data_IF_372412484736
#
_entry.id   IF_372412484736
#
_cell.length_a   1.000
_cell.length_b   1.000
_cell.length_c   1.000
_cell.angle_alpha   90.00
_cell.angle_beta   90.00
_cell.angle_gamma   90.00
#
_symmetry.space_group_name_H-M   'P 1'
#
loop_
_entity.id
_entity.type
_entity.pdbx_description
1 polymer ?
#
# COMPACT_ATOMS: atom_id res chain seq x y z
N UNK A 1 -10.04 -11.96 -11.29
CA UNK A 1 -9.78 -12.56 -10.51
C UNK A 1 -8.88 -13.40 -11.84
N UNK A 2 -7.33 -13.87 -11.61
CA UNK A 2 -6.71 -14.59 -12.46
C UNK A 2 -7.03 -15.53 -11.50
N UNK A 3 -7.41 -16.91 -12.28
CA UNK A 3 -7.33 -18.59 -11.98
C UNK A 3 -5.97 -18.78 -11.52
N UNK A 4 -4.66 -18.64 -12.12
CA UNK A 4 -3.27 -19.03 -11.68
C UNK A 4 -2.74 -18.15 -12.13
N UNK A 5 -2.49 -17.17 -10.71
CA UNK A 5 -1.23 -16.37 -10.53
C UNK A 5 -0.28 -16.75 -10.69
N UNK A 6 0.86 -16.28 -11.95
CA UNK A 6 2.42 -16.55 -11.92
C UNK A 6 3.16 -15.64 -11.19
N UNK A 7 4.21 -16.59 -10.50
CA UNK A 7 4.80 -15.58 -9.55
C UNK A 7 5.44 -14.34 -10.22
N UNK A 8 6.01 -14.23 -11.47
CA UNK A 8 5.91 -12.75 -12.63
C UNK A 8 4.96 -11.57 -11.90
N UNK A 9 3.95 -12.15 -12.06
CA UNK A 9 2.91 -11.69 -11.75
C UNK A 9 2.95 -10.57 -10.74
N UNK A 10 2.68 -12.24 -9.14
CA UNK A 10 2.84 -11.37 -7.78
C UNK A 10 4.19 -10.22 -7.86
N UNK A 11 5.61 -10.94 -8.52
CA UNK A 11 6.45 -10.28 -7.87
C UNK A 11 6.35 -8.79 -8.30
N UNK A 12 5.98 -8.26 -9.94
CA UNK A 12 5.28 -7.15 -10.25
C UNK A 12 4.01 -6.06 -9.72
N UNK A 13 3.28 -6.83 -8.52
CA UNK A 13 2.68 -6.11 -7.92
C UNK A 13 3.30 -5.88 -6.85
N UNK A 14 4.20 -6.70 -6.30
CA UNK A 14 5.10 -6.00 -5.00
C UNK A 14 6.33 -5.26 -5.46
N UNK A 15 6.72 -5.54 -6.64
CA UNK A 15 7.72 -4.18 -6.76
C UNK A 15 7.01 -2.73 -6.65
N UNK A 16 6.14 -2.69 -7.61
CA UNK A 16 4.89 -1.26 -7.60
C UNK A 16 4.80 -0.71 -6.14
N UNK A 17 4.39 -1.67 -5.54
CA UNK A 17 4.24 -1.43 -3.88
C UNK A 17 4.93 -0.90 -3.05
N UNK A 18 6.22 -1.65 -3.46
CA UNK A 18 7.36 -1.24 -2.63
C UNK A 18 8.54 0.23 -3.72
N UNK A 19 7.82 0.12 -4.57
CA UNK A 19 8.56 1.13 -5.81
C UNK A 19 7.71 2.80 -5.06
N UNK A 20 6.10 2.43 -4.61
CA UNK A 20 5.52 2.95 -4.01
C UNK A 20 5.67 3.57 -2.60
N UNK A 21 5.80 3.32 -1.99
CA UNK A 21 6.26 3.02 -0.32
C UNK A 21 7.48 3.90 -0.42
N UNK A 22 8.97 3.37 -1.11
CA UNK A 22 9.60 4.17 -1.02
C UNK A 22 9.79 5.15 -1.66
N UNK A 23 8.87 6.03 -2.40
CA UNK A 23 8.73 7.84 -3.27
C UNK A 23 9.46 8.20 -2.48
N UNK A 24 9.25 8.66 -1.36
CA UNK A 24 9.47 9.88 -0.37
C UNK A 24 10.77 9.58 -0.24
N UNK A 25 11.69 8.63 -0.01
CA UNK A 25 13.11 8.77 0.01
C UNK A 25 14.02 8.76 -1.37
N UNK A 26 13.42 8.43 -2.39
CA UNK A 26 14.20 7.90 -3.43
C UNK A 26 13.51 9.44 -4.23
N UNK A 27 12.52 10.81 -4.19
CA UNK A 27 12.30 11.82 -4.78
C UNK A 27 11.93 12.92 -3.20
N UNK A 28 12.58 13.89 -3.72
CA UNK A 28 12.83 15.17 -2.38
C UNK A 28 11.06 15.14 -2.05
N UNK A 29 10.69 15.59 -1.43
CA UNK A 29 9.45 15.35 -0.59
C UNK A 29 8.99 16.18 0.42
N UNK A 30 8.24 17.11 0.90
CA UNK A 30 8.44 17.78 2.28
C UNK A 30 8.14 16.85 3.41
N UNK A 31 7.89 15.45 3.55
CA UNK A 31 7.47 14.43 4.71
C UNK A 31 8.27 13.04 4.39
N UNK A 32 8.62 12.41 5.57
CA UNK A 32 9.08 11.07 4.90
C UNK A 32 10.90 10.67 4.59
N UNK A 33 11.48 12.16 4.60
CA UNK A 33 12.19 11.49 3.83
C UNK A 33 13.17 10.90 4.21
N UNK A 34 13.33 10.76 5.45
CA UNK A 34 14.38 9.70 5.95
C UNK A 34 13.29 8.83 6.45
N UNK A 35 14.22 7.20 6.40
CA UNK A 35 13.72 6.25 7.04
C UNK A 35 13.13 5.77 8.05
N UNK A 36 14.38 6.89 9.19
CA UNK A 36 14.14 6.84 10.67
C UNK A 36 12.39 7.59 10.76
N UNK A 37 12.73 8.69 9.83
CA UNK A 37 11.16 9.50 10.36
C UNK A 37 10.01 8.58 9.70
N UNK A 38 10.22 8.17 8.62
CA UNK A 38 8.78 7.52 8.02
C UNK A 38 8.58 5.95 8.96
N UNK A 39 9.28 5.30 9.83
CA UNK A 39 9.58 4.33 10.64
C UNK A 39 9.29 4.83 11.99
N UNK A 40 9.62 6.21 12.34
CA UNK A 40 9.04 6.98 13.33
C UNK A 40 7.70 7.24 13.45
N UNK A 41 7.15 7.89 12.59
CA UNK A 41 5.19 7.85 12.35
C UNK A 41 4.63 6.77 12.21
N UNK A 42 5.29 5.63 11.97
CA UNK A 42 4.20 4.49 11.64
C UNK A 42 4.52 3.44 13.21
N UNK A 43 5.44 3.65 13.73
CA UNK A 43 6.12 2.54 14.80
C UNK A 43 6.08 3.21 16.21
N UNK A 44 4.66 3.13 17.14
CA UNK A 44 4.66 4.21 18.36
C UNK A 44 5.70 3.41 19.42
N UNK A 45 5.50 1.67 19.16
CA UNK A 45 6.52 1.00 20.25
C UNK A 45 7.44 0.19 19.71
N UNK A 46 8.26 -0.09 20.26
CA UNK A 46 9.20 -0.88 19.08
C UNK A 46 9.02 -2.43 19.05
N UNK A 47 7.84 -2.88 20.09
CA UNK A 47 7.40 -4.25 20.01
C UNK A 47 5.74 -4.02 18.81
N UNK A 48 5.93 -2.84 18.19
CA UNK A 48 4.68 -2.96 16.99
C UNK A 48 5.26 -2.47 15.59
N UNK A 49 6.42 -3.28 15.40
CA UNK A 49 7.09 -3.05 14.18
C UNK A 49 6.70 -3.46 12.44
N UNK A 50 5.46 -4.35 12.93
CA UNK A 50 4.58 -5.09 11.53
C UNK A 50 4.15 -4.75 11.36
N UNK A 51 4.31 -3.64 9.87
CA UNK A 51 3.55 -2.81 9.18
C UNK A 51 2.18 -3.71 8.15
N UNK A 52 1.51 -2.93 8.06
CA UNK A 52 0.23 -3.71 6.95
C UNK A 52 0.22 -2.55 5.71
N UNK A 53 0.88 -3.03 4.09
CA UNK A 53 0.63 -2.43 3.18
C UNK A 53 -0.40 -2.52 2.82
N UNK A 54 -1.48 -1.19 2.06
CA UNK A 54 -2.26 -1.32 1.26
C UNK A 54 -2.03 -0.62 0.02
N UNK A 55 -2.37 -0.98 -0.91
CA UNK A 55 -2.32 -0.41 -2.30
C UNK A 55 -3.81 0.13 -3.36
N UNK A 56 -3.82 1.27 -3.96
CA UNK A 56 -4.81 1.08 -4.83
C UNK A 56 -4.44 2.13 -6.00
N UNK A 57 -4.41 1.89 -7.04
CA UNK A 57 -5.12 0.84 -8.14
C UNK A 57 -4.26 -0.65 -7.86
N UNK A 58 -4.91 -1.64 -7.92
CA UNK A 58 -4.35 -3.00 -8.19
C UNK A 58 -4.83 -3.61 -9.51
N UNK A 59 -4.09 -3.07 -10.66
CA UNK A 59 -4.14 -3.15 -11.84
C UNK A 59 -2.60 -4.27 -11.99
N UNK A 60 -2.89 -4.93 -12.87
CA UNK A 60 -2.16 -5.94 -13.49
C UNK A 60 -2.51 -5.73 -14.89
N UNK A 61 -1.13 -5.65 -16.06
CA UNK A 61 -0.61 -4.66 -17.32
C UNK A 61 -1.61 -5.21 -17.73
N UNK A 62 -2.29 -6.34 -18.24
CA UNK A 62 -3.24 -6.58 -18.91
C UNK A 62 -4.53 -6.37 -18.75
N UNK A 63 -5.45 -5.93 -17.60
CA UNK A 63 -6.47 -5.38 -17.18
C UNK A 63 -5.98 -3.70 -16.53
N UNK A 64 -6.53 -2.95 -17.71
CA UNK A 64 -7.73 -1.64 -18.14
C UNK A 64 -6.77 -0.60 -18.33
N UNK A 65 -7.16 -0.25 -19.61
CA UNK A 65 -7.28 0.86 -20.33
C UNK A 65 -8.07 2.21 -19.85
N UNK A 66 -8.64 1.75 -19.27
CA UNK A 66 -10.14 2.66 -18.60
C UNK A 66 -9.76 3.65 -17.86
N UNK A 67 -8.77 4.86 -17.92
CA UNK A 67 -9.24 5.67 -17.11
C UNK A 67 -10.34 6.23 -16.47
N UNK A 68 -11.29 5.91 -14.94
CA UNK A 68 -11.91 5.97 -14.24
C UNK A 68 -11.16 7.34 -13.37
N UNK A 69 -11.87 8.50 -13.80
CA UNK A 69 -12.36 9.96 -13.11
C UNK A 69 -12.51 8.88 -11.22
N UNK A 70 -11.49 9.39 -10.67
CA UNK A 70 -10.97 8.63 -9.19
C UNK A 70 -10.83 9.82 -8.24
N UNK A 71 -12.02 10.35 -7.31
CA UNK A 71 -11.67 11.00 -6.62
C UNK A 71 -10.53 11.33 -5.40
N UNK A 72 -9.67 11.84 -4.70
CA UNK A 72 -8.61 11.61 -3.30
C UNK A 72 -9.66 11.00 -2.92
N UNK A 73 -10.56 11.02 -2.38
CA UNK A 73 -11.83 10.71 -0.64
C UNK A 73 -11.83 8.87 -1.36
N UNK A 74 -12.52 8.71 -2.88
CA UNK A 74 -12.23 7.36 -3.20
C UNK A 74 -11.23 6.59 -3.06
N UNK A 75 -9.81 7.11 -3.85
CA UNK A 75 -8.53 6.45 -3.15
C UNK A 75 -7.97 5.99 -1.99
N UNK A 76 -8.96 6.71 -0.89
CA UNK A 76 -8.75 6.82 0.58
C UNK A 76 -9.52 5.69 0.81
N UNK A 77 -10.89 5.78 0.95
CA UNK A 77 -11.54 4.27 1.02
C UNK A 77 -11.46 3.28 0.54
N UNK A 78 -10.25 3.02 -0.67
CA UNK A 78 -10.55 2.20 -1.58
C UNK A 78 -9.19 1.59 -0.49
N UNK A 79 -8.09 2.41 -0.29
CA UNK A 79 -7.18 1.58 0.71
C UNK A 79 -7.33 0.82 2.06
N UNK A 80 -8.84 1.47 2.57
CA UNK A 80 -8.99 0.72 3.60
C UNK A 80 -9.83 -0.68 3.19
N UNK A 81 -9.96 -0.67 2.32
CA UNK A 81 -10.83 -2.00 1.68
C UNK A 81 -9.66 -3.18 1.99
N UNK A 82 -10.24 -4.36 2.44
CA UNK A 82 -9.51 -4.99 2.80
C UNK A 82 -9.12 -6.26 1.39
N UNK A 83 -9.91 -6.14 0.48
CA UNK A 83 -9.19 -6.24 -1.01
C UNK A 83 -7.89 -5.77 -1.30
N UNK A 84 -7.84 -4.44 -1.15
CA UNK A 84 -6.66 -3.93 -1.79
C UNK A 84 -5.37 -4.29 -0.61
N UNK A 85 -5.53 -4.70 0.74
CA UNK A 85 -4.22 -5.15 1.54
C UNK A 85 -3.84 -6.04 1.17
N UNK A 86 -2.29 -5.91 1.71
CA UNK A 86 -1.17 -7.10 1.18
C UNK A 86 -0.85 -8.17 2.21
N UNK A 87 -1.81 -8.07 3.44
CA UNK A 87 -1.41 -9.04 4.32
C UNK A 87 -3.26 -9.34 4.56
N UNK A 88 -3.03 -10.56 4.62
CA UNK A 88 -4.43 -11.59 5.19
C UNK A 88 -4.92 -11.55 6.85
N UNK A 89 -5.31 -10.30 7.03
CA UNK A 89 -5.53 -10.28 8.19
C UNK A 89 -6.91 -9.05 8.68
N UNK A 90 -7.89 -9.90 9.44
CA UNK A 90 -9.00 -9.42 9.50
C UNK A 90 -8.75 -7.63 9.86
N UNK A 91 -8.94 -6.87 9.34
CA UNK A 91 -8.96 -5.43 9.79
C UNK A 91 -10.54 -5.28 10.64
N UNK A 92 -11.23 -5.40 10.62
CA UNK A 92 -12.68 -5.09 11.46
C UNK A 92 -12.36 -5.52 12.87
N UNK A 93 -11.39 -6.68 13.20
CA UNK A 93 -11.22 -7.15 14.96
C UNK A 93 -10.43 -5.94 15.89
N UNK A 94 -9.48 -4.86 14.81
CA UNK A 94 -8.60 -4.63 14.83
C UNK A 94 -8.89 -2.96 14.62
N UNK A 95 -7.51 -1.76 15.55
CA UNK A 95 -7.66 -0.56 15.14
C UNK A 95 -6.38 -0.21 14.74
N UNK A 96 -6.72 0.86 13.63
CA UNK A 96 -5.96 1.11 12.85
C UNK A 96 -4.68 2.85 14.10
N UNK A 97 -3.70 2.45 14.44
CA UNK A 97 -2.54 3.38 15.24
C UNK A 97 -2.00 4.51 14.39
N UNK A 98 -1.31 4.31 13.63
CA UNK A 98 -1.06 5.18 12.41
C UNK A 98 -1.27 4.47 10.99
N UNK A 99 -1.24 5.90 9.99
CA UNK A 99 -1.33 5.69 8.77
C UNK A 99 -0.54 6.53 7.95
N UNK A 100 0.25 6.34 6.90
CA UNK A 100 0.99 7.02 6.13
C UNK A 100 0.38 7.31 4.33
#
# INVERSE_FOLDING_TARGET
>A
KLQNPTFAQINSLVSTVMAASTTTLRYPGYMNNDLIGMLASLIPTPRCHFLMTGYTPLTLDSQTTTVRKTTVLDVMRRLLHTKNIMVSCSTRRGVYISIL
#
